data_IF_828206485039
#
_entry.id   IF_828206485039
#
_cell.length_a   1.000
_cell.length_b   1.000
_cell.length_c   1.000
_cell.angle_alpha   90.00
_cell.angle_beta   90.00
_cell.angle_gamma   90.00
#
_symmetry.space_group_name_H-M   'P 1'
#
loop_
_entity.id
_entity.type
_entity.pdbx_description
1 polymer ?
#
# COMPACT_ATOMS: atom_id res chain seq x y z
N UNK A 1 10.33 -14.55 -10.90
CA UNK A 1 9.91 -13.17 -10.22
C UNK A 1 9.05 -12.36 -11.16
N UNK A 2 8.09 -11.78 -10.85
CA UNK A 2 7.24 -11.11 -11.33
C UNK A 2 6.79 -9.84 -10.85
N UNK A 3 7.48 -8.91 -11.66
CA UNK A 3 7.70 -7.60 -10.96
C UNK A 3 6.42 -6.57 -11.18
N UNK A 4 5.63 -5.64 -10.63
CA UNK A 4 4.65 -4.80 -10.90
C UNK A 4 5.13 -3.49 -10.53
N UNK A 5 4.18 -2.93 -10.56
CA UNK A 5 5.04 -1.17 -10.32
C UNK A 5 3.77 -0.15 -10.32
N UNK A 6 3.76 0.36 -8.75
CA UNK A 6 3.02 1.53 -8.53
C UNK A 6 2.72 2.61 -9.64
N UNK A 7 2.12 2.79 -10.26
CA UNK A 7 1.80 3.76 -11.41
C UNK A 7 0.64 4.91 -11.11
N UNK A 8 1.00 6.39 -11.33
CA UNK A 8 0.34 7.41 -11.34
C UNK A 8 -1.37 6.90 -12.27
N UNK A 9 -1.59 6.09 -12.99
CA UNK A 9 -2.58 6.36 -13.90
C UNK A 9 -3.81 5.59 -12.97
N UNK A 10 -5.28 5.71 -13.86
CA UNK A 10 -6.63 5.49 -12.85
C UNK A 10 -6.32 3.80 -12.45
N UNK A 11 -6.82 3.25 -11.64
CA UNK A 11 -7.32 2.25 -11.24
C UNK A 11 -7.87 1.31 -12.50
N UNK A 12 -7.57 0.44 -12.93
CA UNK A 12 -8.43 -0.74 -14.04
C UNK A 12 -9.61 -0.79 -13.40
N UNK A 13 -10.32 -0.73 -12.18
CA UNK A 13 -11.36 -1.44 -11.44
C UNK A 13 -11.43 -0.52 -10.30
N UNK A 14 -12.85 -0.29 -9.91
CA UNK A 14 -12.41 0.10 -8.49
C UNK A 14 -13.18 -0.84 -7.42
N UNK A 15 -11.91 -0.03 -6.25
CA UNK A 15 -11.89 -1.73 -5.20
C UNK A 15 -13.01 -1.65 -4.45
N UNK A 16 -13.14 -2.21 -3.04
CA UNK A 16 -14.58 -1.90 -2.75
C UNK A 16 -13.55 -1.17 -1.03
N UNK A 17 -14.16 -0.74 -0.14
CA UNK A 17 -13.74 -0.68 0.86
C UNK A 17 -12.39 -0.96 0.94
N UNK A 18 -12.05 0.08 2.16
CA UNK A 18 -10.54 -0.85 2.75
C UNK A 18 -10.74 -1.74 3.53
N UNK A 19 -10.07 -2.75 3.18
CA UNK A 19 -9.94 -4.25 4.00
C UNK A 19 -8.53 -4.32 5.10
N UNK A 20 -7.76 -3.90 4.84
CA UNK A 20 -6.92 -3.73 6.24
C UNK A 20 -7.39 -3.17 7.84
N UNK A 21 -6.59 -3.18 8.42
CA UNK A 21 -7.46 -2.96 9.84
C UNK A 21 -6.48 -1.15 9.56
N UNK A 22 -7.32 -0.17 9.54
CA UNK A 22 -7.32 1.09 9.05
C UNK A 22 -7.88 1.90 9.81
N UNK A 23 -7.40 3.11 10.76
CA UNK A 23 -7.90 3.80 11.60
C UNK A 23 -8.67 5.02 10.64
N UNK A 24 -7.69 5.41 9.78
CA UNK A 24 -8.39 6.35 8.64
C UNK A 24 -8.11 6.45 7.66
N UNK A 25 -8.48 6.68 6.48
CA UNK A 25 -7.52 7.07 5.07
C UNK A 25 -8.87 7.14 4.19
N UNK A 26 -8.46 8.11 2.97
CA UNK A 26 -9.07 8.60 2.13
C UNK A 26 -8.50 8.23 0.72
N UNK A 27 -7.58 6.89 0.69
CA UNK A 27 -6.58 6.49 -0.42
C UNK A 27 -6.90 6.89 -2.12
N UNK A 28 -6.06 6.93 -2.36
CA UNK A 28 -6.12 7.81 -4.14
C UNK A 28 -5.57 6.06 -4.86
N UNK A 29 -7.01 5.86 -5.60
CA UNK A 29 -6.73 4.42 -6.42
C UNK A 29 -6.06 4.70 -7.46
N UNK A 30 -5.40 4.13 -7.87
CA UNK A 30 -4.20 3.67 -9.34
C UNK A 30 -4.23 2.15 -9.76
N UNK A 31 -2.86 2.32 -10.61
CA UNK A 31 -2.82 0.86 -11.37
C UNK A 31 -1.77 0.45 -10.70
N UNK A 32 -1.44 -1.00 -10.36
CA UNK A 32 -0.65 -1.46 -9.89
C UNK A 32 0.08 -2.17 -11.39
N UNK A 33 1.08 -1.55 -12.44
CA UNK A 33 1.13 -2.04 -13.93
C UNK A 33 2.06 -3.00 -14.13
N UNK A 34 2.53 -4.10 -14.61
CA UNK A 34 3.19 -4.72 -15.13
C UNK A 34 4.58 -4.05 -16.17
N UNK A 35 4.24 -3.30 -16.55
CA UNK A 35 5.16 -2.23 -17.43
C UNK A 35 5.11 -0.54 -16.83
N UNK A 36 6.88 -0.16 -16.73
CA UNK A 36 6.91 1.00 -16.41
C UNK A 36 6.36 2.11 -17.77
N UNK A 37 5.48 2.72 -18.36
CA UNK A 37 5.29 3.55 -19.57
C UNK A 37 5.31 4.69 -19.14
N UNK A 38 6.75 5.32 -19.14
CA UNK A 38 7.01 6.86 -18.95
C UNK A 38 7.18 6.84 -17.49
N UNK A 39 8.02 8.04 -17.15
CA UNK A 39 8.48 9.09 -15.58
C UNK A 39 6.84 8.66 -15.08
N UNK A 40 6.49 8.55 -13.90
CA UNK A 40 5.33 9.28 -13.15
C UNK A 40 5.74 10.25 -13.28
N UNK A 41 4.59 11.51 -13.44
CA UNK A 41 4.32 12.75 -12.91
C UNK A 41 3.98 12.20 -11.45
N UNK A 42 4.92 13.47 -10.30
CA UNK A 42 4.77 13.46 -8.85
C UNK A 42 3.44 13.36 -8.70
N UNK A 43 2.28 12.26 -8.30
CA UNK A 43 0.92 12.22 -7.50
C UNK A 43 1.57 12.32 -6.34
N UNK A 44 1.16 13.12 -5.37
CA UNK A 44 1.42 12.82 -4.03
C UNK A 44 0.04 12.48 -3.39
N UNK A 45 -0.39 11.92 -2.88
CA UNK A 45 -1.62 11.74 -1.67
C UNK A 45 -1.41 11.58 -0.29
N UNK A 46 -1.41 12.46 0.72
CA UNK A 46 -1.40 12.42 2.49
C UNK A 46 -2.38 12.21 3.16
N UNK A 47 -1.77 11.76 4.49
CA UNK A 47 -2.85 11.16 5.57
C UNK A 47 -2.34 11.80 6.73
N UNK A 48 -2.95 12.19 7.76
CA UNK A 48 -2.58 12.91 9.13
C UNK A 48 -2.80 11.57 10.23
N UNK A 49 -2.28 11.82 11.03
CA UNK A 49 -2.51 10.88 12.47
C UNK A 49 -3.14 11.55 12.48
N UNK A 50 -3.86 10.58 14.25
CA UNK A 50 -4.56 11.58 15.27
C UNK A 50 -4.06 12.17 15.96
N UNK A 51 -4.08 12.63 16.33
CA UNK A 51 -3.27 13.84 17.57
C UNK A 51 -3.32 13.52 18.85
N UNK A 52 -4.37 12.80 19.27
CA UNK A 52 -4.93 12.24 20.72
C UNK A 52 -4.78 10.79 20.77
N UNK A 53 -5.06 9.66 19.55
CA UNK A 53 -4.96 8.24 19.42
C UNK A 53 -3.66 7.38 18.76
N UNK A 54 -3.08 6.31 19.31
CA UNK A 54 -2.34 5.80 19.15
C UNK A 54 -1.78 4.54 19.49
N UNK A 55 -1.96 3.37 18.56
CA UNK A 55 -1.03 3.69 17.40
C UNK A 55 -2.35 4.32 16.92
N UNK A 56 -2.36 4.84 15.61
CA UNK A 56 -3.08 5.23 14.66
C UNK A 56 -2.41 4.92 13.13
N UNK A 57 -3.19 4.30 12.11
CA UNK A 57 -2.86 3.55 11.03
C UNK A 57 -4.17 4.41 9.84
N UNK A 58 -3.16 4.90 8.84
CA UNK A 58 -3.95 5.45 7.75
C UNK A 58 -3.39 5.11 6.69
N UNK A 59 -4.71 4.95 5.38
CA UNK A 59 -4.17 4.43 4.11
C UNK A 59 -4.45 5.35 3.25
N UNK A 60 -2.90 5.98 2.81
CA UNK A 60 -2.78 6.75 1.92
C UNK A 60 -2.94 6.82 0.14
N UNK A 61 -2.59 5.01 -0.25
CA UNK A 61 -2.83 5.36 -1.61
C UNK A 61 -3.29 3.04 -1.47
N UNK A 62 -3.53 3.35 -2.91
CA UNK A 62 -4.37 1.89 -3.21
C UNK A 62 -3.77 1.85 -4.77
N UNK A 63 -2.86 0.29 -4.86
CA UNK A 63 -3.24 0.14 -6.64
C UNK A 63 -3.79 -1.39 -6.76
N UNK A 64 -4.36 -1.39 -7.90
CA UNK A 64 -4.84 -2.70 -8.28
C UNK A 64 -4.48 -2.85 -9.61
N UNK A 65 -4.25 -4.02 -9.87
CA UNK A 65 -3.40 -5.08 -10.66
C UNK A 65 -4.40 -5.14 -12.32
N UNK A 66 -4.21 -5.24 -13.60
CA UNK A 66 -4.87 -5.70 -14.39
C UNK A 66 -5.55 -6.72 -13.76
N UNK A 67 -6.26 -8.04 -14.72
CA UNK A 67 -6.95 -8.85 -14.62
C UNK A 67 -6.06 -10.34 -14.96
N UNK A 68 -5.55 -10.85 -13.82
CA UNK A 68 -5.06 -12.08 -13.39
C UNK A 68 -5.85 -13.40 -14.40
N UNK A 69 -4.82 -14.51 -15.03
CA UNK A 69 -5.45 -15.58 -15.03
C UNK A 69 -5.54 -16.23 -14.32
N UNK A 70 -6.67 -17.30 -14.25
CA UNK A 70 -6.28 -18.60 -13.19
C UNK A 70 -5.02 -18.92 -12.91
N UNK A 71 -4.28 -19.01 -11.49
CA UNK A 71 -3.41 -19.32 -11.22
C UNK A 71 -3.73 -19.58 -9.57
N UNK A 72 -2.03 -20.11 -8.95
CA UNK A 72 -2.05 -20.08 -7.12
C UNK A 72 -0.88 -18.65 -7.59
N UNK A 73 -1.39 -18.41 -6.80
CA UNK A 73 0.12 -16.94 -6.52
C UNK A 73 0.55 -17.34 -4.89
N UNK A 74 1.59 -18.90 -4.81
CA UNK A 74 2.35 -18.89 -3.82
C UNK A 74 3.09 -18.23 -3.63
N UNK A 75 3.93 -18.50 -1.78
CA UNK A 75 4.20 -17.81 -1.67
C UNK A 75 6.13 -17.80 -1.67
N UNK A 76 6.89 -17.16 -2.44
CA UNK A 76 7.89 -16.36 -2.43
C UNK A 76 7.98 -15.03 -1.27
N UNK A 77 9.05 -14.41 -0.75
CA UNK A 77 8.77 -12.53 -0.40
C UNK A 77 8.29 -12.01 -1.60
N UNK A 78 7.14 -11.15 -0.81
CA UNK A 78 6.98 -10.10 -1.32
C UNK A 78 7.82 -9.09 -1.08
N UNK A 79 8.34 -8.17 -1.94
CA UNK A 79 9.56 -7.27 -1.57
C UNK A 79 9.41 -5.73 -2.14
N UNK A 80 8.88 -4.87 -1.46
CA UNK A 80 8.17 -3.58 -1.76
C UNK A 80 9.28 -2.57 -1.93
N UNK A 81 9.58 -1.75 -2.96
CA UNK A 81 10.05 -0.49 -2.82
C UNK A 81 8.89 0.99 -3.66
N UNK A 82 8.82 1.47 -2.19
CA UNK A 82 7.82 2.60 -2.26
C UNK A 82 8.26 3.98 -2.03
N UNK A 83 7.58 4.94 -2.28
CA UNK A 83 8.26 6.51 -1.86
C UNK A 83 7.08 6.96 -1.25
N UNK A 84 7.55 6.21 0.30
CA UNK A 84 6.91 6.74 1.65
C UNK A 84 7.40 7.73 2.55
N UNK A 85 7.14 8.82 2.68
CA UNK A 85 7.59 9.48 3.65
C UNK A 85 6.68 10.02 4.53
N UNK A 86 7.14 10.49 5.93
CA UNK A 86 6.53 11.34 6.74
C UNK A 86 7.00 12.50 6.84
N UNK A 87 6.43 13.82 7.42
CA UNK A 87 6.40 15.30 7.33
C UNK A 87 7.45 15.76 8.33
N UNK A 88 7.93 15.26 9.00
CA UNK A 88 8.76 15.30 10.42
C UNK A 88 9.31 14.22 10.96
N UNK A 89 10.68 14.15 10.95
CA UNK A 89 11.75 13.02 11.92
C UNK A 89 10.55 12.48 12.99
N UNK A 90 10.03 13.05 13.44
CA UNK A 90 9.74 12.95 14.95
C UNK A 90 8.28 12.71 14.62
N UNK A 91 7.93 12.03 13.84
CA UNK A 91 6.34 11.57 13.14
C UNK A 91 6.30 9.91 13.14
N UNK A 92 7.12 8.93 13.93
CA UNK A 92 7.40 7.95 14.28
C UNK A 92 6.38 7.61 13.81
N UNK A 93 6.53 7.45 12.74
CA UNK A 93 5.64 6.78 11.20
C UNK A 93 6.23 5.45 10.56
N UNK A 94 5.44 4.16 10.61
CA UNK A 94 6.27 3.15 9.91
C UNK A 94 5.21 2.65 8.67
N UNK A 95 6.29 2.09 7.70
CA UNK A 95 4.98 1.73 6.41
C UNK A 95 4.10 0.59 6.85
N UNK A 96 2.94 0.86 6.58
CA UNK A 96 1.87 -0.17 6.45
C UNK A 96 1.48 -0.68 5.20
N UNK A 97 1.00 -2.06 4.93
CA UNK A 97 0.78 -2.72 3.97
C UNK A 97 -0.67 -4.35 4.43
N UNK A 98 -1.47 -3.89 3.29
CA UNK A 98 -2.22 -5.07 3.37
C UNK A 98 -2.39 -5.14 2.24
N UNK A 99 -2.45 -6.53 1.50
CA UNK A 99 -2.42 -6.96 0.36
C UNK A 99 -3.60 -7.83 0.07
N UNK A 100 -4.65 -8.09 -0.88
CA UNK A 100 -5.29 -9.36 -1.27
C UNK A 100 -5.96 -9.43 -2.65
N UNK A 101 -6.41 -10.04 -3.04
CA UNK A 101 -7.16 -10.71 -4.14
C UNK A 101 -8.18 -10.72 -4.08
N UNK A 102 -9.01 -9.64 -5.45
CA UNK A 102 -10.36 -9.44 -5.01
C UNK A 102 -11.34 -10.06 -6.59
N UNK A 103 -11.71 -10.65 -6.26
CA UNK A 103 -12.78 -10.99 -7.83
C UNK A 103 -13.14 -10.06 -8.34
N UNK A 104 -14.20 -10.68 -9.91
CA UNK A 104 -14.61 -9.32 -10.40
C UNK A 104 -15.93 -9.17 -10.05
N UNK A 105 -16.45 -9.34 -8.78
CA UNK A 105 -17.46 -8.56 -8.34
C UNK A 105 -17.47 -7.79 -7.15
N UNK A 106 -15.53 -7.72 -6.91
CA UNK A 106 -14.79 -7.02 -6.00
C UNK A 106 -15.40 -7.49 -4.60
N UNK A 107 -15.02 -8.81 -4.34
CA UNK A 107 -14.92 -9.75 -3.17
C UNK A 107 -13.96 -9.98 -2.81
N UNK A 108 -13.25 -9.97 -1.49
CA UNK A 108 -11.98 -10.93 -1.16
C UNK A 108 -12.21 -12.19 -1.28
N UNK A 109 -11.01 -12.51 -2.59
CA UNK A 109 -11.00 -13.94 -2.39
C UNK A 109 -10.42 -14.54 -2.01
N UNK A 110 -9.02 -14.02 -1.14
CA UNK A 110 -8.06 -14.21 -0.35
C UNK A 110 -7.20 -12.83 -0.01
N UNK A 111 -6.36 -13.16 1.31
CA UNK A 111 -5.80 -12.09 1.68
C UNK A 111 -4.33 -12.49 1.39
N UNK A 112 -3.27 -12.10 0.47
CA UNK A 112 -1.77 -12.13 0.50
C UNK A 112 -0.89 -11.83 1.78
N UNK A 113 -1.01 -10.37 2.49
CA UNK A 113 -0.58 -9.96 3.15
C UNK A 113 -1.43 -9.29 4.46
N UNK A 114 -1.42 -9.74 5.57
CA UNK A 114 -2.62 -9.53 6.61
C UNK A 114 -1.77 -7.88 7.20
N UNK A 115 -2.26 -6.62 7.29
CA UNK A 115 -1.63 -5.58 7.84
C UNK A 115 -0.18 -5.73 8.34
N UNK A 116 0.68 -5.87 7.44
CA UNK A 116 2.07 -5.63 7.94
C UNK A 116 2.56 -4.47 7.96
N UNK A 117 3.85 -4.29 8.62
CA UNK A 117 3.91 -2.72 9.41
C UNK A 117 5.23 -3.16 9.31
N UNK A 118 6.34 -2.57 9.06
CA UNK A 118 7.68 -2.45 8.65
C UNK A 118 8.07 -2.08 9.81
N UNK A 119 9.19 -2.61 10.18
CA UNK A 119 10.34 -2.50 11.48
C UNK A 119 11.79 -1.13 11.31
N UNK A 120 11.00 -0.22 9.73
CA UNK A 120 11.98 0.67 10.06
C UNK A 120 11.37 2.49 9.36
N UNK A 121 11.49 2.99 10.68
CA UNK A 121 10.63 4.21 10.23
C UNK A 121 10.42 4.96 9.16
N UNK A 122 9.82 5.70 8.63
CA UNK A 122 9.84 6.19 7.29
C UNK A 122 10.62 7.60 7.63
N UNK A 123 11.80 7.99 6.29
CA UNK A 123 12.19 9.16 6.71
C UNK A 123 11.67 10.19 6.05
N UNK A 124 11.80 11.46 6.49
CA UNK A 124 11.05 12.61 6.22
C UNK A 124 11.28 13.54 4.54
N UNK A 125 12.36 12.44 4.02
CA UNK A 125 12.14 12.77 2.60
C UNK A 125 12.80 11.63 1.96
N UNK A 126 12.42 11.85 0.36
CA UNK A 126 12.62 10.60 -0.24
C UNK A 126 13.88 9.91 -0.48
N UNK A 127 14.44 9.30 0.09
CA UNK A 127 15.27 8.12 0.07
C UNK A 127 15.03 7.13 -1.29
N UNK A 128 15.95 7.02 -2.05
CA UNK A 128 16.49 6.09 -3.32
C UNK A 128 16.70 4.67 -2.43
N UNK A 129 15.80 4.08 -3.27
CA UNK A 129 15.34 2.03 -3.05
C UNK A 129 15.88 1.02 -1.79
N UNK A 130 15.55 1.96 -1.00
CA UNK A 130 15.62 0.23 0.01
C UNK A 130 14.04 -0.10 0.16
N UNK A 131 14.09 -1.34 0.31
CA UNK A 131 12.49 -1.89 0.40
C UNK A 131 12.10 -1.94 1.54
N UNK A 132 11.12 -0.91 1.49
CA UNK A 132 10.01 -0.53 2.78
C UNK A 132 9.72 -1.78 3.68
N UNK A 133 9.75 -2.97 2.64
CA UNK A 133 8.83 -4.25 3.56
C UNK A 133 8.95 -5.50 2.53
N UNK A 134 9.61 -6.60 4.01
CA UNK A 134 9.70 -7.57 3.20
C UNK A 134 8.51 -8.30 3.91
N UNK A 135 7.66 -9.17 3.38
CA UNK A 135 6.96 -10.31 3.86
C UNK A 135 6.28 -11.20 3.30
N UNK A 136 6.21 -12.51 4.08
CA UNK A 136 5.88 -13.69 3.26
C UNK A 136 4.43 -13.96 3.23
N UNK A 137 4.00 -13.66 1.72
CA UNK A 137 2.66 -13.53 1.41
C UNK A 137 1.24 -14.96 2.06
N UNK A 138 0.48 -15.26 2.12
CA UNK A 138 -0.39 -16.62 2.29
C UNK A 138 -0.67 -16.98 0.62
N UNK A 139 -0.43 -18.20 0.44
CA UNK A 139 -1.38 -18.67 -1.05
C UNK A 139 -2.43 -18.35 -0.95
N UNK A 140 -3.31 -17.91 -2.61
CA UNK A 140 -3.84 -17.61 -3.14
C UNK A 140 -4.30 -18.37 -3.98
N UNK A 141 -5.76 -19.16 -4.30
CA UNK A 141 -5.96 -19.61 -5.43
C UNK A 141 -6.51 -18.41 -6.29
N UNK A 142 -6.29 -18.08 -7.46
CA UNK A 142 -6.96 -16.56 -8.23
C UNK A 142 -7.45 -17.65 -9.03
N UNK A 143 -8.81 -17.08 -9.95
CA UNK A 143 -9.84 -17.15 -10.88
C UNK A 143 -9.23 -16.31 -12.31
N UNK A 144 -9.88 -16.53 -13.29
CA UNK A 144 -9.75 -15.45 -14.35
C UNK A 144 -10.48 -14.17 -13.95
N UNK A 145 -9.92 -13.09 -14.23
CA UNK A 145 -10.24 -11.43 -14.19
C UNK A 145 -10.54 -11.29 -12.86
N UNK A 146 -9.89 -12.13 -11.58
CA UNK A 146 -8.89 -11.67 -10.10
C UNK A 146 -8.21 -10.52 -10.36
N UNK A 147 -8.02 -9.73 -9.51
CA UNK A 147 -7.07 -8.47 -9.08
C UNK A 147 -6.23 -8.85 -8.04
N UNK A 148 -5.39 -8.32 -7.85
CA UNK A 148 -4.56 -8.20 -6.70
C UNK A 148 -4.29 -6.74 -6.71
N UNK A 149 -4.93 -6.21 -5.06
CA UNK A 149 -5.47 -4.93 -4.74
C UNK A 149 -4.00 -5.04 -3.37
N UNK A 150 -3.46 -3.96 -3.56
CA UNK A 150 -2.22 -3.55 -2.77
C UNK A 150 -2.80 -1.84 -2.08
N UNK A 151 -3.14 -1.92 -0.66
CA UNK A 151 -3.66 -0.93 0.50
C UNK A 151 -2.10 -0.53 1.65
N UNK A 152 -1.89 0.85 0.86
CA UNK A 152 -0.86 1.20 1.59
C UNK A 152 -0.57 2.57 2.48
N UNK A 153 0.03 2.56 3.30
CA UNK A 153 -0.22 3.51 4.44
C UNK A 153 0.94 3.72 5.17
N UNK A 154 0.83 4.13 6.58
CA UNK A 154 1.41 4.75 7.47
C UNK A 154 0.54 4.31 8.84
N UNK A 155 1.72 3.54 9.68
CA UNK A 155 1.24 3.39 11.29
C UNK A 155 2.20 4.65 11.93
N UNK A 156 0.96 5.31 12.79
CA UNK A 156 2.15 6.32 13.86
C UNK A 156 1.91 5.71 14.93
N UNK A 157 3.32 5.82 15.72
CA UNK A 157 2.63 5.07 17.18
C UNK A 157 3.13 5.93 18.28
N UNK A 158 3.62 6.98 18.47
CA UNK A 158 3.49 8.15 19.28
C UNK A 158 2.23 9.25 19.08
N UNK A 159 1.94 10.40 19.91
CA UNK A 159 1.03 11.31 19.43
C UNK A 159 1.50 12.62 19.38
N UNK A 160 1.04 13.53 18.69
CA UNK A 160 2.25 14.72 18.80
C UNK A 160 1.11 16.05 18.82
N UNK A 161 1.46 17.08 19.50
CA UNK A 161 0.65 18.53 19.78
C UNK A 161 -0.03 18.94 18.29
N UNK A 162 1.10 19.19 17.39
CA UNK A 162 0.58 19.36 16.20
C UNK A 162 0.74 17.63 14.98
N UNK A 163 -0.69 17.71 14.17
CA UNK A 163 -0.43 16.82 13.57
C UNK A 163 1.06 16.57 12.84
N UNK A 164 1.27 15.27 12.25
CA UNK A 164 2.37 14.79 11.33
C UNK A 164 1.32 13.90 10.08
N UNK A 165 2.08 13.61 9.38
CA UNK A 165 0.98 13.28 7.73
C UNK A 165 2.04 12.19 7.24
N UNK A 166 1.75 11.27 6.60
CA UNK A 166 2.49 10.27 5.80
C UNK A 166 1.91 10.57 4.16
N UNK A 167 3.44 10.63 3.36
CA UNK A 167 2.64 10.71 1.74
C UNK A 167 3.37 9.93 1.18
N UNK A 168 2.59 9.71 0.49
CA UNK A 168 2.98 8.50 -1.23
C UNK A 168 3.04 9.70 -2.15
N UNK A 169 4.19 9.33 -2.24
CA UNK A 169 4.56 9.86 -4.23
C UNK A 169 4.82 8.54 -5.01
N UNK A 170 4.19 8.78 -6.44
CA UNK A 170 4.53 7.85 -7.44
C UNK A 170 4.61 8.43 -8.67
#
# INVERSE_FOLDING_TARGET
ATYLFMASEAAPATPPSLRGTWSAGTPSDSILATNLSGYPTSVSNNQAENVSTNPWDVAVARFVSPELIAQTISATDVLGIINLIESNNDADAYPKMHVYVMDSSGNVRGTLVSNYVGGTELASTITPAAPLFSATPSSVVCSDGDRIVIELGGRFTNTHTTSRTVTNYR
#
